data_IF_827261544871
#
_entry.id   IF_827261544871
#
_cell.length_a   1.000
_cell.length_b   1.000
_cell.length_c   1.000
_cell.angle_alpha   90.00
_cell.angle_beta   90.00
_cell.angle_gamma   90.00
#
_symmetry.space_group_name_H-M   'P 1'
#
loop_
_entity.id
_entity.type
_entity.pdbx_description
1 polymer ?
#
# COMPACT_ATOMS: atom_id res chain seq x y z
N UNK A 1 -22.98 10.42 13.81
CA UNK A 1 -21.53 10.83 13.08
C UNK A 1 -22.22 12.06 11.67
N UNK A 2 -21.55 13.48 12.49
CA UNK A 2 -21.10 14.13 11.19
C UNK A 2 -20.36 13.39 10.06
N UNK A 3 -20.57 13.58 9.23
CA UNK A 3 -19.76 12.96 7.86
C UNK A 3 -18.57 13.99 8.08
N UNK A 4 -17.29 13.06 7.94
CA UNK A 4 -16.40 14.18 7.85
C UNK A 4 -16.04 14.58 6.41
N UNK A 5 -15.69 15.87 6.11
CA UNK A 5 -15.75 16.23 5.17
C UNK A 5 -14.60 16.43 4.83
N UNK A 6 -14.54 15.72 3.29
CA UNK A 6 -13.07 15.61 2.74
C UNK A 6 -12.20 16.22 2.42
N UNK A 7 -12.49 17.29 2.12
CA UNK A 7 -11.34 18.62 1.95
C UNK A 7 -10.72 18.88 3.37
N UNK A 8 -10.85 18.79 4.51
CA UNK A 8 -10.55 19.03 5.71
C UNK A 8 -9.92 17.38 5.73
N UNK A 9 -10.35 16.39 5.52
CA UNK A 9 -9.55 14.98 5.68
C UNK A 9 -8.16 15.30 4.87
N UNK A 10 -8.34 15.43 3.33
CA UNK A 10 -7.25 15.61 2.68
C UNK A 10 -6.31 16.64 3.32
N UNK A 11 -6.61 18.10 4.00
CA UNK A 11 -5.84 18.96 4.45
C UNK A 11 -4.80 18.51 5.98
N UNK A 12 -6.09 17.77 6.25
CA UNK A 12 -4.70 16.66 7.72
C UNK A 12 -3.99 16.05 7.76
N UNK A 13 -4.22 15.02 6.76
CA UNK A 13 -3.27 14.53 5.57
C UNK A 13 -3.24 13.01 6.35
N UNK A 14 -3.50 12.54 7.56
CA UNK A 14 -3.34 11.87 8.48
C UNK A 14 -4.35 10.20 7.79
N UNK A 15 -5.52 10.63 7.87
CA UNK A 15 -6.16 9.36 7.37
C UNK A 15 -6.14 9.19 5.61
N UNK A 16 -5.90 10.38 5.20
CA UNK A 16 -5.65 9.61 4.08
C UNK A 16 -3.89 8.49 3.90
N UNK A 17 -2.90 8.88 4.84
CA UNK A 17 -1.84 8.52 4.89
C UNK A 17 -2.23 7.08 5.30
N UNK A 18 -2.79 7.00 6.28
CA UNK A 18 -3.04 5.45 6.86
C UNK A 18 -3.77 4.76 5.90
N UNK A 19 -4.86 4.84 5.03
CA UNK A 19 -5.73 4.57 4.21
C UNK A 19 -4.89 3.44 2.93
N UNK A 20 -3.74 5.02 2.34
CA UNK A 20 -2.86 4.50 1.32
C UNK A 20 -1.83 3.67 1.78
N UNK A 21 -1.41 3.70 2.86
CA UNK A 21 -0.38 3.04 3.25
C UNK A 21 -0.93 0.96 3.68
N UNK A 22 -2.06 0.88 4.14
CA UNK A 22 -2.82 -0.14 3.81
C UNK A 22 -3.30 -0.64 2.86
N UNK A 23 -3.62 -0.11 1.70
CA UNK A 23 -3.94 -0.38 0.35
C UNK A 23 -2.46 -0.52 0.05
N UNK A 24 -1.68 -0.32 -0.17
CA UNK A 24 -0.07 -0.62 -0.15
C UNK A 24 0.31 -1.69 -0.13
N UNK A 25 0.39 -1.77 1.35
CA UNK A 25 0.71 -3.23 2.20
C UNK A 25 -0.55 -4.67 1.47
N UNK A 26 -1.79 -4.16 1.29
CA UNK A 26 -2.29 -5.60 0.74
C UNK A 26 -1.73 -5.85 -0.46
N UNK A 27 -1.77 -4.43 -1.38
CA UNK A 27 -1.83 -4.87 -2.72
C UNK A 27 -0.16 -5.80 -3.26
N UNK A 28 0.70 -5.48 -2.64
CA UNK A 28 2.31 -5.80 -2.03
C UNK A 28 1.87 -7.51 -2.00
N UNK A 29 1.41 -6.98 -0.81
CA UNK A 29 0.55 -8.88 -0.47
C UNK A 29 0.21 -9.55 -1.79
N UNK A 30 -0.99 -9.09 -2.48
CA UNK A 30 -1.45 -9.68 -3.38
C UNK A 30 -0.91 -9.85 -4.56
N UNK A 31 0.32 -9.20 -5.23
CA UNK A 31 1.67 -9.20 -6.09
C UNK A 31 1.99 -10.47 -5.70
N UNK A 32 2.66 -10.65 -4.61
CA UNK A 32 3.84 -11.40 -3.82
C UNK A 32 2.83 -12.91 -3.84
N UNK A 33 2.13 -13.25 -3.55
CA UNK A 33 0.94 -14.29 -3.44
C UNK A 33 0.64 -14.70 -4.94
N UNK A 34 0.27 -13.93 -5.96
CA UNK A 34 -0.33 -14.42 -7.47
C UNK A 34 1.31 -14.25 -8.27
N UNK A 35 2.30 -14.43 -7.70
CA UNK A 35 4.02 -14.33 -8.32
C UNK A 35 3.58 -13.46 -9.49
N UNK A 36 3.17 -12.03 -8.66
CA UNK A 36 3.06 -11.07 -10.06
C UNK A 36 4.39 -9.96 -9.75
N UNK A 37 5.26 -9.36 -10.66
CA UNK A 37 6.21 -8.87 -10.21
C UNK A 37 5.57 -7.17 -9.57
N UNK A 38 6.30 -5.86 -9.12
CA UNK A 38 5.96 -4.98 -9.10
C UNK A 38 7.09 -3.77 -9.76
N UNK A 39 6.57 -2.82 -10.14
CA UNK A 39 7.59 -2.13 -10.53
C UNK A 39 7.47 -0.66 -9.65
N UNK A 40 8.79 -0.39 -9.36
CA UNK A 40 8.96 0.87 -8.28
C UNK A 40 9.78 1.66 -8.90
N UNK A 41 9.90 3.44 -8.52
CA UNK A 41 10.95 4.22 -8.94
C UNK A 41 11.73 4.22 -7.86
N UNK A 42 13.36 3.50 -8.58
CA UNK A 42 14.22 3.61 -7.54
C UNK A 42 15.74 4.27 -8.38
N UNK A 43 16.27 5.29 -7.68
CA UNK A 43 17.83 6.20 -8.20
C UNK A 43 17.21 6.66 -9.61
N UNK A 44 16.00 7.55 -9.46
CA UNK A 44 15.90 7.73 -11.35
C UNK A 44 15.48 6.90 -12.02
N UNK A 45 14.72 5.87 -12.24
CA UNK A 45 14.69 4.81 -12.99
C UNK A 45 13.75 3.88 -12.34
N UNK A 46 12.94 3.22 -13.37
CA UNK A 46 11.93 1.92 -12.82
C UNK A 46 12.99 1.06 -12.85
N UNK A 47 12.57 0.11 -11.32
CA UNK A 47 12.88 -0.94 -10.89
C UNK A 47 12.18 -2.08 -11.07
N UNK A 48 12.34 -3.38 -11.62
CA UNK A 48 11.13 -4.46 -11.35
C UNK A 48 11.57 -5.33 -9.86
N UNK A 49 10.47 -5.81 -9.13
CA UNK A 49 10.47 -6.43 -8.26
C UNK A 49 10.17 -7.63 -8.32
N UNK A 50 10.89 -9.07 -8.50
CA UNK A 50 9.97 -10.60 -8.44
C UNK A 50 9.34 -10.37 -7.44
N UNK A 51 9.08 -11.67 -7.51
CA UNK A 51 7.97 -11.64 -6.32
C UNK A 51 8.44 -12.36 -4.88
N UNK A 52 9.30 -12.95 -5.20
CA UNK A 52 10.08 -13.30 -4.07
C UNK A 52 10.62 -12.31 -3.01
N UNK A 53 11.11 -11.20 -4.23
CA UNK A 53 11.90 -10.13 -3.17
C UNK A 53 10.93 -8.95 -2.71
N UNK A 54 9.38 -9.35 -3.23
CA UNK A 54 8.77 -8.27 -2.36
C UNK A 54 8.51 -8.00 -0.68
N UNK A 55 8.48 -6.76 -0.65
CA UNK A 55 8.48 -6.81 1.07
C UNK A 55 7.58 -6.43 1.75
N UNK A 56 6.83 -7.56 2.19
CA UNK A 56 5.88 -7.71 2.78
C UNK A 56 6.05 -7.71 4.35
N UNK A 57 4.84 -7.37 5.26
CA UNK A 57 5.00 -7.70 6.46
C UNK A 57 4.37 -8.98 6.94
N UNK A 58 5.16 -9.29 7.74
CA UNK A 58 5.19 -11.06 8.18
C UNK A 58 3.58 -10.55 8.72
N UNK A 59 3.48 -9.83 9.57
CA UNK A 59 1.57 -9.88 10.06
C UNK A 59 1.06 -8.66 9.22
N UNK A 60 0.74 -8.76 8.25
CA UNK A 60 -0.84 -8.09 7.84
C UNK A 60 -2.12 -8.62 8.90
N UNK A 61 -2.34 -7.38 9.89
CA UNK A 61 -3.94 -7.50 10.20
C UNK A 61 -4.77 -8.14 9.54
N UNK A 62 -4.96 -8.89 10.39
CA UNK A 62 -6.66 -10.00 9.75
C UNK A 62 -7.90 -9.41 9.13
N UNK A 63 -8.04 -7.89 9.41
CA UNK A 63 -8.92 -7.11 9.24
C UNK A 63 -9.04 -6.66 7.65
N UNK A 64 -8.41 -7.09 6.77
CA UNK A 64 -8.37 -7.18 5.51
C UNK A 64 -8.06 -7.94 4.34
N UNK A 65 -8.38 -9.49 5.17
CA UNK A 65 -9.08 -10.69 4.89
C UNK A 65 -10.62 -10.62 4.33
#
# INVERSE_FOLDING_TARGET
MKEKDIAQIFADGTLIDLALKQAVEKALWQHKQAGNPIAVWRDGRVVWIPPEEIPVPENLPQTLL
#
